data_IF_377577071236
#
_entry.id   IF_377577071236
#
_cell.length_a   1.000
_cell.length_b   1.000
_cell.length_c   1.000
_cell.angle_alpha   90.00
_cell.angle_beta   90.00
_cell.angle_gamma   90.00
#
_symmetry.space_group_name_H-M   'P 1'
#
loop_
_entity.id
_entity.type
_entity.pdbx_description
1 polymer ?
#
# COMPACT_ATOMS: atom_id res chain seq x y z
N UNK A 1 -0.24 -7.78 -13.60
CA UNK A 1 -1.20 -6.58 -13.39
C UNK A 1 -1.15 -5.36 -14.48
N UNK A 2 -0.09 -4.31 -14.60
CA UNK A 2 -0.06 -3.64 -14.92
C UNK A 2 -0.64 -3.62 -16.89
N UNK A 3 -0.75 -5.29 -17.32
CA UNK A 3 -1.12 -5.86 -18.61
C UNK A 3 -2.72 -5.08 -18.09
N UNK A 4 -3.51 -5.64 -17.55
CA UNK A 4 -4.59 -5.87 -17.20
C UNK A 4 -5.51 -4.18 -16.85
N UNK A 5 -4.66 -3.60 -16.86
CA UNK A 5 -4.84 -2.10 -16.47
C UNK A 5 -4.88 -1.12 -17.79
N UNK A 6 -3.88 -1.27 -18.23
CA UNK A 6 -3.55 -0.74 -19.39
C UNK A 6 -4.71 -0.26 -20.94
N UNK A 7 -5.75 -1.13 -20.88
CA UNK A 7 -6.71 -0.59 -21.82
C UNK A 7 -7.76 0.53 -20.69
N UNK A 8 -7.96 0.24 -19.53
CA UNK A 8 -8.31 1.45 -18.20
C UNK A 8 -8.42 2.82 -18.79
N UNK A 9 -9.10 3.67 -18.59
CA UNK A 9 -9.16 5.40 -18.74
C UNK A 9 -8.69 5.60 -16.92
N UNK A 10 -7.33 5.82 -16.97
CA UNK A 10 -6.44 5.95 -15.29
C UNK A 10 -6.23 7.36 -15.51
N UNK A 11 -6.99 7.97 -14.60
CA UNK A 11 -6.64 9.71 -15.48
C UNK A 11 -4.89 10.45 -14.32
N UNK A 12 -4.87 9.25 -13.06
CA UNK A 12 -3.79 9.91 -12.20
C UNK A 12 -3.21 8.78 -11.32
N UNK A 13 -2.16 8.30 -11.08
CA UNK A 13 -1.47 7.16 -10.05
C UNK A 13 -1.17 7.64 -9.02
N UNK A 14 -1.69 7.50 -8.03
CA UNK A 14 -1.34 8.08 -6.71
C UNK A 14 -0.05 6.45 -6.27
N UNK A 15 1.07 6.77 -5.28
CA UNK A 15 1.82 6.11 -4.61
C UNK A 15 2.09 6.86 -3.24
N UNK A 16 2.34 5.72 -1.94
CA UNK A 16 3.34 6.36 -0.54
C UNK A 16 4.16 6.83 -1.20
N UNK A 17 5.07 7.50 0.14
CA UNK A 17 6.78 7.66 0.10
C UNK A 17 7.48 6.28 -0.22
N UNK A 18 6.79 5.18 0.05
CA UNK A 18 7.67 3.86 0.08
C UNK A 18 8.15 3.50 -1.10
N UNK A 19 9.51 3.48 -0.98
CA UNK A 19 10.25 2.76 -2.53
C UNK A 19 9.38 1.44 -3.38
N UNK A 20 8.89 0.68 -2.32
CA UNK A 20 7.74 -0.64 -3.52
C UNK A 20 6.71 -0.34 -3.78
N UNK A 21 6.25 1.13 -3.70
CA UNK A 21 5.39 1.50 -4.07
C UNK A 21 4.96 2.15 -5.63
N UNK A 22 6.24 2.89 -5.84
CA UNK A 22 7.20 3.36 -6.66
C UNK A 22 7.40 2.73 -7.65
N UNK A 23 7.76 1.57 -7.38
CA UNK A 23 8.66 -0.03 -8.29
C UNK A 23 6.99 -0.41 -8.87
N UNK A 24 6.30 -0.63 -8.07
CA UNK A 24 4.96 -1.59 -8.22
C UNK A 24 4.13 -0.73 -9.51
N UNK A 25 4.29 0.78 -8.95
CA UNK A 25 3.90 1.79 -10.24
C UNK A 25 4.06 1.90 -11.74
N UNK A 26 5.89 1.89 -11.57
CA UNK A 26 6.45 2.53 -12.66
C UNK A 26 6.02 1.60 -13.90
N UNK A 27 5.95 0.39 -14.29
CA UNK A 27 5.56 0.05 -15.52
C UNK A 27 4.04 0.56 -16.28
N UNK A 28 3.19 0.56 -15.03
CA UNK A 28 2.21 1.63 -15.15
C UNK A 28 1.69 2.66 -15.66
N UNK A 29 2.72 3.22 -15.27
CA UNK A 29 2.97 4.66 -14.88
C UNK A 29 3.83 5.34 -16.47
N UNK A 30 4.42 4.40 -16.80
CA UNK A 30 5.25 4.62 -18.18
C UNK A 30 4.40 3.77 -19.43
N UNK A 31 3.38 3.12 -18.81
CA UNK A 31 2.47 3.13 -20.24
C UNK A 31 1.61 3.81 -20.34
N UNK A 32 1.39 4.70 -19.56
CA UNK A 32 -0.18 6.18 -19.47
C UNK A 32 0.65 7.35 -19.75
N UNK A 33 1.98 7.15 -19.73
CA UNK A 33 2.82 8.54 -20.00
C UNK A 33 2.33 9.16 -19.03
N UNK A 34 1.94 8.89 -17.32
CA UNK A 34 1.90 9.99 -16.41
C UNK A 34 2.92 9.85 -15.36
N UNK A 35 3.08 10.78 -14.45
CA UNK A 35 3.32 10.69 -13.58
C UNK A 35 2.92 10.57 -12.20
N UNK A 36 3.39 9.62 -11.30
CA UNK A 36 2.92 9.09 -10.16
C UNK A 36 3.28 10.05 -9.30
N UNK A 37 1.83 10.37 -8.54
CA UNK A 37 1.75 11.30 -7.52
C UNK A 37 2.18 10.80 -6.26
N UNK A 38 3.00 11.77 -5.12
CA UNK A 38 2.97 11.10 -3.84
C UNK A 38 2.42 11.36 -2.95
N UNK A 39 1.23 10.52 -2.42
CA UNK A 39 0.51 10.49 -0.82
C UNK A 39 1.24 10.07 0.08
N UNK A 40 1.20 11.04 0.74
CA UNK A 40 1.87 10.58 2.86
C UNK A 40 0.94 10.39 2.98
N UNK A 41 -0.63 10.61 2.87
CA UNK A 41 -1.77 9.83 3.62
C UNK A 41 -2.01 8.59 3.11
N UNK A 42 -1.62 8.11 2.18
CA UNK A 42 -1.69 6.62 1.44
C UNK A 42 -1.52 5.39 2.56
N UNK A 43 0.20 6.23 3.41
CA UNK A 43 1.01 4.95 4.26
C UNK A 43 -0.15 4.04 4.73
N UNK A 44 0.58 2.91 4.54
CA UNK A 44 0.26 1.55 5.73
C UNK A 44 0.11 2.17 7.14
N UNK A 45 -1.32 1.52 7.82
CA UNK A 45 -0.93 1.90 9.19
C UNK A 45 0.27 1.03 10.02
N UNK A 46 1.05 1.79 10.81
CA UNK A 46 2.44 1.57 11.68
C UNK A 46 1.51 1.02 12.98
N UNK A 47 1.67 -0.26 12.74
CA UNK A 47 1.73 -1.32 13.79
C UNK A 47 2.50 -1.05 15.02
N UNK A 48 3.63 -0.47 14.87
CA UNK A 48 4.87 -0.17 15.87
C UNK A 48 5.07 -1.83 15.83
N UNK A 49 5.24 -2.23 17.22
CA UNK A 49 5.48 -3.47 17.84
C UNK A 49 4.81 -4.91 16.99
N UNK A 50 3.83 -4.76 16.85
CA UNK A 50 2.85 -5.26 16.32
C UNK A 50 3.02 -5.96 14.73
N UNK A 51 4.29 -5.15 14.28
CA UNK A 51 4.12 -5.34 12.74
C UNK A 51 4.55 -6.55 12.66
N UNK A 52 5.31 -7.39 11.51
CA UNK A 52 6.13 -8.70 11.17
C UNK A 52 5.56 -9.51 11.64
N UNK A 53 3.84 -10.02 11.64
CA UNK A 53 3.24 -10.83 12.11
C UNK A 53 2.83 -10.88 13.66
N UNK A 54 2.53 -10.30 14.02
CA UNK A 54 3.00 -10.21 15.51
C UNK A 54 1.32 -9.83 15.94
N UNK A 55 0.64 -8.40 15.09
CA UNK A 55 -0.99 -8.40 15.01
C UNK A 55 -1.69 -9.59 15.02
N UNK A 56 -1.33 -10.59 13.83
CA UNK A 56 -1.89 -11.80 13.62
C UNK A 56 -1.98 -12.54 14.89
N UNK A 57 -0.68 -12.70 15.45
CA UNK A 57 -1.02 -13.57 17.15
C UNK A 57 -1.86 -13.27 18.03
N UNK A 58 -1.44 -11.28 18.47
CA UNK A 58 -2.49 -11.16 19.51
C UNK A 58 -3.68 -10.86 19.16
N UNK A 59 -3.93 -11.19 17.93
CA UNK A 59 -5.63 -10.87 17.44
C UNK A 59 -6.55 -12.42 17.93
N UNK A 60 -5.71 -13.18 17.51
CA UNK A 60 -5.70 -14.96 17.83
C UNK A 60 -5.64 -15.72 18.64
N UNK A 61 -4.88 -14.79 19.92
CA UNK A 61 -4.43 -15.18 21.48
C UNK A 61 -5.31 -14.50 22.23
N UNK A 62 -6.47 -13.98 21.84
CA UNK A 62 -7.36 -12.95 22.64
C UNK A 62 -6.58 -11.66 23.54
N UNK A 63 -5.24 -11.39 22.97
CA UNK A 63 -4.49 -9.74 23.57
C UNK A 63 -5.31 -9.17 24.48
N UNK A 64 -4.89 -9.08 25.89
CA UNK A 64 -6.05 -7.90 26.50
C UNK A 64 -6.15 -6.58 25.65
N UNK A 65 -5.02 -5.99 25.00
CA UNK A 65 -4.53 -5.12 23.78
C UNK A 65 -5.72 -5.13 22.65
N UNK A 66 -5.50 -6.24 22.19
CA UNK A 66 -6.48 -6.57 20.85
C UNK A 66 -7.87 -6.48 21.00
N UNK A 67 -8.27 -6.91 22.31
CA UNK A 67 -9.81 -6.52 22.43
C UNK A 67 -10.55 -5.08 22.93
N UNK A 68 -9.62 -3.93 22.79
CA UNK A 68 -10.01 -2.69 22.98
C UNK A 68 -9.73 -1.93 21.74
N UNK A 69 -9.44 -2.50 20.46
CA UNK A 69 -9.66 -2.03 19.06
C UNK A 69 -10.71 -1.50 18.59
#
# INVERSE_FOLDING_TARGET
>A
MCARLAGERVDAVYVTPLRRTHQSAAPLALALGVEPVVEDGLREVHLGEWEGGAFRRMVAENAPEAQRM
#
